data_IF_451041016926
#
_entry.id   IF_451041016926
#
_cell.length_a   1.000
_cell.length_b   1.000
_cell.length_c   1.000
_cell.angle_alpha   90.00
_cell.angle_beta   90.00
_cell.angle_gamma   90.00
#
_symmetry.space_group_name_H-M   'P 1'
#
loop_
_entity.id
_entity.type
_entity.pdbx_description
1 polymer ?
#
# COMPACT_ATOMS: atom_id res chain seq x y z
N UNK A 1 13.82 11.53 -2.71
CA UNK A 1 12.80 12.29 -3.57
C UNK A 1 11.71 11.15 -3.48
N UNK A 2 10.63 11.59 -3.47
CA UNK A 2 9.37 10.79 -2.96
C UNK A 2 9.02 10.36 -4.33
N UNK A 3 8.66 8.87 -3.96
CA UNK A 3 8.02 7.96 -5.26
C UNK A 3 6.42 7.85 -4.63
N UNK A 4 5.68 7.59 -6.09
CA UNK A 4 4.20 6.72 -6.33
C UNK A 4 4.32 5.26 -5.93
N UNK A 5 3.82 4.65 -5.98
CA UNK A 5 3.31 3.52 -5.57
C UNK A 5 1.75 3.22 -6.03
N UNK A 6 1.39 2.70 -7.13
CA UNK A 6 0.10 2.67 -7.31
C UNK A 6 -0.05 0.72 -7.73
N UNK A 7 -1.15 0.19 -6.94
CA UNK A 7 -1.34 -1.09 -6.69
C UNK A 7 -2.71 -0.92 -7.73
N UNK A 8 -3.19 -2.07 -8.33
CA UNK A 8 -4.18 -2.54 -9.08
C UNK A 8 -4.07 -3.72 -9.85
N UNK A 9 -5.19 -4.38 -9.55
CA UNK A 9 -5.00 -5.88 -9.86
C UNK A 9 -6.47 -6.27 -10.13
N UNK A 10 -6.66 -7.32 -10.75
CA UNK A 10 -8.28 -8.57 -10.11
C UNK A 10 -8.23 -9.18 -9.08
N UNK A 11 -7.36 -9.30 -8.58
CA UNK A 11 -7.26 -10.26 -7.53
C UNK A 11 -7.13 -8.99 -5.82
N UNK A 12 -6.66 -7.56 -6.27
CA UNK A 12 -7.21 -6.42 -5.53
C UNK A 12 -8.07 -6.30 -5.29
N UNK A 13 -8.90 -6.55 -3.82
CA UNK A 13 -10.34 -6.07 -3.82
C UNK A 13 -10.57 -5.55 -2.06
N UNK A 14 -11.24 -4.93 -1.76
CA UNK A 14 -11.79 -4.51 -0.63
C UNK A 14 -11.50 -5.45 0.25
N UNK A 15 -11.73 -6.69 0.18
CA UNK A 15 -11.47 -7.95 0.82
C UNK A 15 -10.26 -8.25 1.20
N UNK A 16 -9.51 -8.45 0.24
CA UNK A 16 -7.92 -8.46 0.44
C UNK A 16 -7.21 -7.82 0.44
N UNK A 17 -7.84 -6.10 -0.05
CA UNK A 17 -7.01 -5.30 1.18
C UNK A 17 -6.64 -5.42 2.20
N UNK A 18 -8.62 -5.60 3.12
CA UNK A 18 -8.43 -5.65 4.68
C UNK A 18 -7.89 -6.74 5.12
N UNK A 19 -7.45 -7.57 4.51
CA UNK A 19 -7.11 -8.74 4.98
C UNK A 19 -5.47 -8.72 5.03
N UNK A 20 -4.65 -7.95 4.32
CA UNK A 20 -3.54 -7.31 4.29
C UNK A 20 -3.16 -6.35 5.19
N UNK A 21 -4.15 -5.51 5.32
CA UNK A 21 -3.94 -4.61 6.45
C UNK A 21 -4.07 -5.27 7.98
N UNK A 22 -4.77 -6.64 8.16
CA UNK A 22 -5.42 -7.14 9.59
C UNK A 22 -3.71 -7.65 9.95
N UNK A 23 -3.40 -8.59 8.53
CA UNK A 23 -1.79 -9.00 8.98
C UNK A 23 -0.68 -7.79 9.58
N UNK A 24 -0.56 -7.19 8.54
CA UNK A 24 0.51 -6.04 9.08
C UNK A 24 0.29 -5.52 9.96
N UNK A 25 -0.99 -5.34 10.55
CA UNK A 25 -1.25 -4.69 11.89
C UNK A 25 -1.42 -5.99 13.05
N UNK A 26 -1.37 -7.04 13.00
CA UNK A 26 -0.81 -8.01 14.12
C UNK A 26 -2.40 -8.16 14.70
N UNK A 27 -3.75 -7.88 13.22
CA UNK A 27 -5.22 -8.05 13.86
C UNK A 27 -5.30 -6.93 14.43
N UNK A 28 -4.99 -5.79 14.54
CA UNK A 28 -5.56 -4.47 15.10
C UNK A 28 -6.50 -3.51 14.81
N UNK A 29 -6.39 -3.83 12.97
CA UNK A 29 -7.01 -2.82 12.04
C UNK A 29 -7.14 -3.90 10.59
N UNK A 30 -8.78 -2.87 10.13
CA UNK A 30 -8.96 -3.90 8.58
C UNK A 30 -8.48 -2.92 7.67
N UNK A 31 -8.16 -1.64 7.68
CA UNK A 31 -8.04 -0.07 7.37
C UNK A 31 -6.92 0.31 8.00
N UNK A 32 -6.45 1.24 7.14
CA UNK A 32 -5.24 2.05 7.80
C UNK A 32 -5.83 3.18 8.30
N UNK A 33 -6.04 3.93 9.23
CA UNK A 33 -6.00 5.58 9.51
C UNK A 33 -4.70 6.34 9.94
N UNK A 34 -3.51 6.04 9.58
CA UNK A 34 -2.78 6.98 9.86
C UNK A 34 -1.62 5.84 9.50
N UNK A 35 -0.65 7.29 9.07
CA UNK A 35 0.69 6.61 8.43
C UNK A 35 1.69 5.57 9.79
N UNK A 36 1.42 5.70 10.69
CA UNK A 36 2.11 5.14 11.45
C UNK A 36 1.79 3.86 11.73
N UNK A 37 0.42 3.21 11.30
CA UNK A 37 -0.43 1.90 11.33
C UNK A 37 0.24 1.30 10.47
N UNK A 38 1.46 1.34 9.77
CA UNK A 38 2.50 0.08 9.60
C UNK A 38 3.43 0.13 9.91
N UNK A 39 3.76 -0.69 9.69
CA UNK A 39 5.45 -1.53 10.19
C UNK A 39 6.87 -0.87 10.03
N UNK A 40 6.45 -0.28 8.78
CA UNK A 40 7.97 0.82 8.38
C UNK A 40 7.69 1.76 8.45
N UNK A 41 9.02 2.27 8.68
CA UNK A 41 8.56 4.48 8.48
C UNK A 41 8.85 5.02 7.16
N UNK A 42 8.82 5.61 6.51
CA UNK A 42 8.65 6.53 5.44
C UNK A 42 7.48 6.41 4.68
N UNK A 43 6.65 5.86 4.68
CA UNK A 43 5.43 6.13 4.17
C UNK A 43 4.45 7.97 4.41
N UNK A 44 4.35 8.57 3.70
CA UNK A 44 3.98 10.00 3.51
C UNK A 44 2.46 10.08 2.99
N UNK A 45 1.79 9.36 2.49
CA UNK A 45 0.50 9.43 2.19
C UNK A 45 0.17 7.76 1.59
N UNK A 46 -1.34 7.60 1.79
CA UNK A 46 -2.16 6.07 2.19
C UNK A 46 -3.32 6.61 1.70
N UNK A 47 -3.73 6.14 0.43
CA UNK A 47 -5.18 6.17 -0.11
C UNK A 47 -5.75 4.69 -0.93
N UNK A 48 -7.23 4.33 -0.26
CA UNK A 48 -7.40 3.17 -0.55
C UNK A 48 -8.89 3.49 -1.08
N UNK A 49 -9.18 3.02 -2.27
CA UNK A 49 -11.17 3.13 -2.53
C UNK A 49 -11.40 2.15 -3.75
N UNK A 50 -12.51 1.94 -3.64
CA UNK A 50 -12.91 1.40 -5.26
C UNK A 50 -13.64 2.66 -5.91
N UNK A 51 -12.64 2.05 -7.30
CA UNK A 51 -13.28 2.64 -8.53
C UNK A 51 -14.23 2.06 -9.41
N UNK A 52 -14.68 3.05 -10.48
CA UNK A 52 -14.97 1.69 -11.31
C UNK A 52 -14.72 0.76 -12.04
N UNK A 53 -13.49 0.81 -12.25
CA UNK A 53 -12.48 -0.29 -13.02
C UNK A 53 -11.65 -0.89 -12.10
N UNK A 54 -11.88 -1.30 -10.26
CA UNK A 54 -11.70 -2.29 -9.33
C UNK A 54 -10.70 -1.28 -8.37
N UNK A 55 -10.56 -1.84 -7.32
CA UNK A 55 -10.16 -1.42 -6.35
C UNK A 55 -8.76 -0.83 -6.24
N UNK A 56 -8.10 0.24 -6.00
CA UNK A 56 -6.83 0.76 -6.16
C UNK A 56 -6.49 1.04 -4.28
N UNK A 57 -4.89 1.15 -4.55
CA UNK A 57 -4.52 1.57 -3.31
C UNK A 57 -3.12 3.01 -3.73
N UNK A 58 -3.14 3.94 -3.26
CA UNK A 58 -2.24 4.68 -3.89
C UNK A 58 -1.01 5.11 -2.82
N UNK A 59 0.16 4.84 -2.66
CA UNK A 59 1.25 5.39 -1.68
C UNK A 59 1.78 6.16 -2.47
N UNK A 60 2.22 7.29 -1.10
CA UNK A 60 3.64 8.20 -1.51
C UNK A 60 4.73 7.62 -0.87
N UNK A 61 5.31 7.59 -0.78
CA UNK A 61 6.79 7.35 0.20
C UNK A 61 8.08 7.99 0.38
N UNK A 62 8.65 8.36 1.56
CA UNK A 62 9.16 9.36 0.67
C UNK A 62 10.43 8.84 -0.13
N UNK A 63 11.32 7.66 -0.21
CA UNK A 63 12.26 7.00 -1.12
C UNK A 63 12.02 5.56 -1.32
N UNK A 64 12.80 5.22 -3.08
CA UNK A 64 12.76 3.99 -3.11
C UNK A 64 12.87 2.86 -1.96
N UNK A 65 13.63 2.98 -1.11
CA UNK A 65 14.17 2.39 -0.18
C UNK A 65 13.59 1.76 1.12
N UNK A 66 12.96 2.73 1.42
CA UNK A 66 11.67 2.59 2.23
C UNK A 66 10.96 1.74 1.59
N UNK A 67 9.89 2.17 0.93
CA UNK A 67 8.79 1.40 0.26
C UNK A 67 9.65 0.05 -0.41
N UNK A 68 10.80 -0.25 -0.66
CA UNK A 68 11.48 -1.68 -0.71
C UNK A 68 11.53 -2.67 0.43
N UNK A 69 11.79 -1.74 1.67
CA UNK A 69 11.94 -2.07 2.98
C UNK A 69 10.22 -2.61 3.15
N UNK A 70 9.46 -1.80 3.12
CA UNK A 70 7.79 -2.02 3.47
C UNK A 70 7.98 -3.26 2.61
N UNK A 71 7.98 -3.29 1.43
CA UNK A 71 8.11 -4.22 0.51
C UNK A 71 8.33 -5.53 0.54
N UNK A 72 9.55 -6.25 1.69
CA UNK A 72 9.87 -7.59 2.11
C UNK A 72 9.10 -7.73 3.10
N UNK A 73 8.07 -6.79 3.64
CA UNK A 73 6.84 -7.06 4.62
C UNK A 73 5.82 -7.51 3.99
N UNK A 74 5.33 -6.87 2.95
CA UNK A 74 3.98 -6.84 2.20
C UNK A 74 4.17 -7.82 1.57
N UNK A 75 4.77 -8.38 0.73
CA UNK A 75 4.95 -9.62 -0.54
C UNK A 75 4.61 -11.36 -0.05
N UNK A 76 5.44 -11.69 0.82
CA UNK A 76 5.04 -12.72 1.85
C UNK A 76 3.45 -12.75 1.78
N UNK A 77 2.92 -11.71 2.63
CA UNK A 77 1.53 -11.43 2.89
C UNK A 77 0.31 -11.91 1.78
N UNK A 78 1.10 -10.62 0.47
CA UNK A 78 0.10 -10.42 -0.64
C UNK A 78 0.16 -11.86 -1.50
N UNK A 79 1.05 -12.68 -1.30
CA UNK A 79 1.02 -13.99 -1.86
C UNK A 79 0.15 -15.34 -1.20
N UNK A 80 0.65 -14.96 0.10
CA UNK A 80 -0.11 -15.73 1.06
C UNK A 80 -1.85 -15.70 0.73
N UNK A 81 -2.02 -14.32 0.40
CA UNK A 81 -3.59 -14.49 0.28
C UNK A 81 -4.20 -14.12 -0.74
N UNK A 82 -3.00 -13.98 -2.04
CA UNK A 82 -3.80 -14.69 -3.56
C UNK A 82 -3.57 -13.05 -3.78
N UNK A 83 -3.09 -11.99 -3.71
CA UNK A 83 -3.36 -11.16 -4.33
C UNK A 83 -1.91 -11.19 -5.55
N UNK A 84 -2.13 -10.92 -6.63
CA UNK A 84 -1.04 -11.19 -7.66
C UNK A 84 -1.08 -9.61 -8.25
N UNK A 85 0.37 -8.77 -8.06
CA UNK A 85 0.00 -7.21 -8.45
C UNK A 85 1.64 -6.82 -8.79
N UNK A 86 1.43 -6.33 -9.59
CA UNK A 86 3.05 -5.86 -9.74
C UNK A 86 2.34 -3.91 -9.30
N UNK A 87 3.39 -3.33 -8.34
CA UNK A 87 2.64 -2.28 -8.36
C UNK A 87 3.52 -1.21 -9.27
N UNK A 88 3.15 -0.58 -9.79
CA UNK A 88 3.36 0.78 -10.39
C UNK A 88 4.17 1.77 -9.77
N UNK A 89 5.33 2.43 -10.23
CA UNK A 89 5.96 3.13 -9.22
C UNK A 89 6.37 4.16 -10.15
N UNK A 90 7.00 5.21 -9.49
CA UNK A 90 7.43 5.91 -10.12
C UNK A 90 7.69 7.50 -9.39
N UNK A 91 8.83 8.27 -9.71
CA UNK A 91 9.10 9.62 -9.12
C UNK A 91 7.55 10.24 -8.87
N UNK A 92 7.63 11.29 -7.59
CA UNK A 92 6.56 12.20 -7.50
C UNK A 92 6.41 13.52 -8.27
N UNK A 93 6.49 13.74 -9.20
CA UNK A 93 6.40 15.28 -9.56
C UNK A 93 6.38 16.35 -8.81
N UNK A 94 5.00 16.15 -8.13
CA UNK A 94 4.84 17.45 -7.09
C UNK A 94 4.12 16.70 -6.23
N UNK A 95 4.34 16.55 -4.71
CA UNK A 95 3.17 15.99 -3.52
C UNK A 95 3.35 17.38 -2.75
N UNK A 96 2.29 17.56 -2.10
CA UNK A 96 1.84 18.29 -1.52
C UNK A 96 0.51 17.55 -0.16
N UNK A 97 0.92 17.86 0.81
CA UNK A 97 0.06 17.25 1.37
C UNK A 97 -0.76 18.50 2.56
N UNK A 98 -1.91 18.19 3.42
CA UNK A 98 -2.49 18.68 4.37
C UNK A 98 -1.90 19.68 5.09
#
# INVERSE_FOLDING_TARGET
>A
MPIVVVFHSSTLTKESYEESVRRLTNGKKTRMESVGDWPVEGLLAHAAGQSQNGFRVVDVWESEEAFRKFSEKLMPIMKEIGIETVPETYPAHAFVSA
#
